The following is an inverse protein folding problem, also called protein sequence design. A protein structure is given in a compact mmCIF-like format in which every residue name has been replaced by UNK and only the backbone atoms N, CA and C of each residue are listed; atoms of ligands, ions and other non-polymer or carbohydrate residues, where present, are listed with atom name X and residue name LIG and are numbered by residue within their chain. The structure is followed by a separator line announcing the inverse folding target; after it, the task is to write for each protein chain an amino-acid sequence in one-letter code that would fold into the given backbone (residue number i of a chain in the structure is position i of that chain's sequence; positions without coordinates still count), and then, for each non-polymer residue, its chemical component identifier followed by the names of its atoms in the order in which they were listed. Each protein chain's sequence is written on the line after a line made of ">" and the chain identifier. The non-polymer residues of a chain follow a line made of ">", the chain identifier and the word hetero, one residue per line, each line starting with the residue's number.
data_IF_225258386672
#
_entry.id   IF_225258386672
#
_cell.length_a   1.000
_cell.length_b   1.000
_cell.length_c   1.000
_cell.angle_alpha   90.00
_cell.angle_beta   90.00
_cell.angle_gamma   90.00
#
_symmetry.space_group_name_H-M   'P 1'
#
loop_
_entity.id
_entity.type
_entity.pdbx_description
1 polymer ?
2 polymer ?
3 water ?
#
# COMPACT_ATOMS: atom_id res chain seq x y z
N UNK A 8 32.05 -1.38 23.37
CA UNK A 8 30.72 -1.90 23.09
C UNK A 8 30.79 -3.29 22.47
N UNK A 9 29.63 -3.87 22.19
CA UNK A 9 29.54 -5.17 21.54
C UNK A 9 28.94 -5.04 20.14
N UNK A 10 29.56 -5.71 19.18
CA UNK A 10 29.07 -5.67 17.80
C UNK A 10 27.65 -6.24 17.68
N UNK A 11 26.72 -5.39 17.25
CA UNK A 11 25.34 -5.81 17.07
C UNK A 11 25.22 -6.74 15.87
N UNK A 12 24.64 -7.94 16.10
CA UNK A 12 24.48 -8.99 15.08
C UNK A 12 23.51 -8.59 13.97
N UNK A 13 23.73 -9.12 12.77
CA UNK A 13 22.87 -8.81 11.62
C UNK A 13 21.42 -9.21 11.86
N UNK A 14 20.49 -8.35 11.42
CA UNK A 14 19.07 -8.64 11.53
C UNK A 14 18.51 -9.09 10.18
N UNK A 15 17.79 -10.23 10.16
CA UNK A 15 17.16 -10.79 8.97
C UNK A 15 16.25 -9.80 8.26
N UNK A 16 16.43 -9.62 6.96
CA UNK A 16 15.72 -8.59 6.21
C UNK A 16 14.24 -8.88 5.98
N UNK A 17 13.46 -7.81 5.86
CA UNK A 17 12.02 -7.89 5.67
C UNK A 17 11.53 -6.58 5.04
N UNK A 18 10.50 -6.67 4.20
CA UNK A 18 9.97 -5.48 3.53
C UNK A 18 8.90 -4.80 4.39
N UNK A 19 9.01 -3.48 4.55
CA UNK A 19 8.10 -2.73 5.40
C UNK A 19 6.66 -2.85 4.92
N UNK A 20 5.75 -3.16 5.84
CA UNK A 20 4.34 -3.26 5.52
C UNK A 20 3.58 -2.13 6.21
N UNK A 21 2.26 -2.17 6.12
CA UNK A 21 1.43 -1.15 6.76
C UNK A 21 1.60 -1.17 8.28
N UNK A 22 1.43 -2.34 8.89
CA UNK A 22 1.57 -2.47 10.33
C UNK A 22 3.00 -2.19 10.78
N UNK A 23 3.96 -2.70 10.01
CA UNK A 23 5.38 -2.51 10.32
C UNK A 23 5.72 -1.02 10.32
N UNK A 24 5.18 -0.29 9.35
CA UNK A 24 5.37 1.15 9.27
C UNK A 24 4.75 1.83 10.49
N UNK A 25 3.58 1.36 10.91
CA UNK A 25 2.92 1.87 12.10
C UNK A 25 3.79 1.65 13.33
N UNK A 26 4.24 0.40 13.49
CA UNK A 26 5.09 0.02 14.61
C UNK A 26 6.34 0.90 14.66
N UNK A 27 7.08 0.90 13.56
CA UNK A 27 8.33 1.65 13.48
C UNK A 27 8.10 3.15 13.70
N UNK A 28 6.96 3.65 13.24
CA UNK A 28 6.61 5.04 13.45
C UNK A 28 6.55 5.36 14.94
N UNK A 29 5.74 4.60 15.67
CA UNK A 29 5.60 4.80 17.11
C UNK A 29 6.91 4.50 17.83
N UNK A 30 7.56 3.42 17.46
CA UNK A 30 8.81 3.00 18.09
C UNK A 30 9.86 4.10 18.05
N UNK A 31 10.09 4.65 16.86
CA UNK A 31 11.06 5.73 16.69
C UNK A 31 10.66 6.96 17.49
N UNK A 32 9.37 7.30 17.44
CA UNK A 32 8.85 8.46 18.16
C UNK A 32 9.11 8.33 19.65
N UNK A 33 8.77 7.18 20.21
CA UNK A 33 8.90 6.94 21.64
C UNK A 33 10.35 7.02 22.11
N UNK A 34 11.30 6.91 21.18
CA UNK A 34 12.72 7.02 21.50
C UNK A 34 13.22 8.46 21.41
N UNK A 35 12.41 9.33 20.80
CA UNK A 35 12.78 10.74 20.67
C UNK A 35 13.52 11.07 19.39
N UNK A 36 13.23 10.32 18.34
CA UNK A 36 13.89 10.54 17.06
C UNK A 36 13.03 11.27 16.06
N UNK A 37 13.67 11.94 15.11
CA UNK A 37 13.01 12.58 13.98
C UNK A 37 12.26 13.88 14.29
N UNK A 38 11.40 13.85 15.29
CA UNK A 38 10.52 14.99 15.58
C UNK A 38 11.27 16.31 15.69
N UNK A 39 10.94 17.24 14.78
CA UNK A 39 11.53 18.56 14.79
C UNK A 39 12.96 18.59 14.27
N UNK A 40 13.38 17.51 13.63
CA UNK A 40 14.74 17.42 13.11
C UNK A 40 14.79 17.78 11.64
N UNK A 41 15.70 18.70 11.31
CA UNK A 41 15.84 19.19 9.95
C UNK A 41 16.17 18.05 8.97
N UNK A 42 15.28 17.87 8.01
CA UNK A 42 15.44 16.83 7.00
C UNK A 42 16.46 17.22 5.94
N UNK A 43 17.23 16.24 5.46
CA UNK A 43 18.08 16.45 4.31
C UNK A 43 18.18 15.14 3.53
N UNK A 44 18.57 15.22 2.27
CA UNK A 44 18.72 14.02 1.45
C UNK A 44 19.72 13.08 2.10
N UNK A 45 20.71 13.67 2.77
CA UNK A 45 21.72 12.89 3.48
C UNK A 45 21.13 12.17 4.69
N UNK A 46 20.45 12.94 5.55
CA UNK A 46 19.79 12.38 6.72
C UNK A 46 18.66 11.45 6.32
N UNK A 47 18.09 11.69 5.14
CA UNK A 47 17.09 10.80 4.57
C UNK A 47 17.67 9.40 4.51
N UNK A 48 18.91 9.30 4.05
CA UNK A 48 19.57 8.01 3.91
C UNK A 48 19.96 7.41 5.25
N UNK A 49 20.35 8.26 6.20
CA UNK A 49 20.66 7.79 7.55
C UNK A 49 19.47 7.04 8.12
N UNK A 50 18.27 7.47 7.74
CA UNK A 50 17.04 6.83 8.19
C UNK A 50 16.85 5.47 7.53
N UNK A 51 17.31 5.35 6.28
CA UNK A 51 17.25 4.09 5.56
C UNK A 51 18.16 3.05 6.23
N UNK A 52 19.41 3.44 6.47
CA UNK A 52 20.36 2.57 7.14
C UNK A 52 19.85 2.09 8.49
N UNK A 53 19.45 3.04 9.32
CA UNK A 53 18.96 2.72 10.67
C UNK A 53 17.97 1.57 10.64
N UNK A 54 16.85 1.76 9.95
CA UNK A 54 15.81 0.73 9.89
C UNK A 54 16.28 -0.56 9.22
N UNK A 55 17.34 -0.47 8.41
CA UNK A 55 17.87 -1.65 7.76
C UNK A 55 18.78 -2.46 8.68
N UNK A 56 19.71 -1.76 9.34
CA UNK A 56 20.69 -2.43 10.20
C UNK A 56 20.10 -2.85 11.54
N UNK A 57 19.17 -2.05 12.04
CA UNK A 57 18.64 -2.25 13.38
C UNK A 57 17.29 -2.98 13.40
N UNK A 58 16.55 -2.91 12.29
CA UNK A 58 15.24 -3.53 12.22
C UNK A 58 15.09 -4.40 10.98
N UNK A 59 16.15 -4.47 10.17
CA UNK A 59 16.18 -5.34 9.01
C UNK A 59 15.23 -4.97 7.90
N UNK A 60 14.74 -3.73 7.91
CA UNK A 60 13.78 -3.28 6.91
C UNK A 60 14.46 -2.87 5.60
N UNK A 61 13.97 -3.42 4.50
CA UNK A 61 14.49 -3.10 3.17
C UNK A 61 14.31 -1.61 2.87
N UNK A 62 15.40 -0.95 2.44
CA UNK A 62 15.41 0.49 2.13
C UNK A 62 14.71 0.85 0.80
N UNK A 63 13.40 0.65 0.74
CA UNK A 63 12.62 0.97 -0.45
C UNK A 63 11.27 1.57 -0.10
N UNK A 64 11.12 1.97 1.16
CA UNK A 64 9.86 2.45 1.68
C UNK A 64 9.82 3.98 1.76
N UNK A 65 10.95 4.60 2.07
CA UNK A 65 10.99 6.04 2.35
C UNK A 65 10.93 6.88 1.09
N UNK A 66 9.72 7.06 0.57
CA UNK A 66 9.49 7.89 -0.60
C UNK A 66 8.54 9.00 -0.18
N UNK A 67 8.78 10.22 -0.65
CA UNK A 67 7.93 11.36 -0.31
C UNK A 67 7.41 12.05 -1.56
N UNK A 68 6.28 12.73 -1.43
CA UNK A 68 5.76 13.56 -2.51
C UNK A 68 6.77 14.64 -2.87
N UNK A 69 6.87 14.96 -4.15
CA UNK A 69 7.93 15.83 -4.67
C UNK A 69 7.99 17.22 -4.05
N UNK A 70 6.84 17.77 -3.66
CA UNK A 70 6.77 19.11 -3.12
C UNK A 70 6.27 20.10 -4.16
N UNK A 71 6.31 21.40 -3.83
CA UNK A 71 6.82 21.96 -2.57
C UNK A 71 5.80 21.83 -1.45
N UNK A 72 6.09 22.47 -0.32
CA UNK A 72 5.19 22.44 0.81
C UNK A 72 5.42 21.22 1.69
N UNK A 73 4.34 20.68 2.22
CA UNK A 73 4.41 19.48 3.04
C UNK A 73 4.65 18.26 2.17
N UNK A 74 5.65 17.47 2.52
CA UNK A 74 5.94 16.24 1.79
C UNK A 74 5.34 15.06 2.54
N UNK A 75 4.40 14.37 1.89
CA UNK A 75 3.70 13.26 2.52
C UNK A 75 4.33 11.92 2.15
N UNK A 76 4.26 10.94 3.06
CA UNK A 76 4.87 9.63 2.84
C UNK A 76 4.13 8.84 1.76
N UNK A 77 4.87 8.19 0.86
CA UNK A 77 4.26 7.37 -0.17
C UNK A 77 4.15 5.91 0.28
N UNK A 78 4.44 5.67 1.55
CA UNK A 78 4.17 4.38 2.18
C UNK A 78 3.08 4.59 3.24
N UNK A 79 1.90 4.06 2.98
CA UNK A 79 0.79 4.18 3.92
C UNK A 79 1.13 3.47 5.22
N UNK A 80 0.94 4.16 6.34
CA UNK A 80 1.29 3.60 7.63
C UNK A 80 2.50 4.29 8.25
N UNK A 81 3.33 4.90 7.40
CA UNK A 81 4.45 5.70 7.87
C UNK A 81 3.93 7.06 8.35
N UNK A 82 4.01 7.30 9.64
CA UNK A 82 3.38 8.48 10.25
C UNK A 82 4.32 9.66 10.39
N UNK A 83 5.28 9.77 9.47
CA UNK A 83 6.23 10.88 9.50
C UNK A 83 6.22 11.67 8.21
N UNK A 84 5.86 12.95 8.31
CA UNK A 84 5.81 13.82 7.14
C UNK A 84 6.91 14.88 7.21
N UNK A 85 7.03 15.65 6.13
CA UNK A 85 8.04 16.70 6.08
C UNK A 85 7.35 18.06 5.96
N UNK A 86 7.72 18.99 6.85
CA UNK A 86 7.06 20.28 6.90
C UNK A 86 8.08 21.41 6.83
N UNK A 87 7.84 22.39 5.97
CA UNK A 87 8.69 23.58 5.84
C UNK A 87 8.67 24.42 7.12
N UNK A 88 9.79 25.04 7.46
CA UNK A 88 9.89 25.80 8.71
C UNK A 88 9.85 27.32 8.49
N UNK A 105 19.33 30.11 2.27
CA UNK A 105 19.97 29.61 3.49
C UNK A 105 21.49 29.73 3.44
N UNK A 106 22.01 30.95 3.52
CA UNK A 106 23.45 31.21 3.50
C UNK A 106 24.13 30.59 2.29
N UNK A 107 24.92 29.54 2.53
CA UNK A 107 25.58 28.82 1.45
C UNK A 107 24.82 27.54 1.13
N UNK A 108 24.72 27.20 -0.15
CA UNK A 108 23.94 26.04 -0.59
C UNK A 108 24.70 24.72 -0.42
N UNK A 109 23.98 23.70 0.02
CA UNK A 109 24.53 22.36 0.15
C UNK A 109 23.88 21.45 -0.88
N UNK A 110 24.65 20.51 -1.40
CA UNK A 110 24.12 19.60 -2.41
C UNK A 110 23.22 18.52 -1.81
N UNK A 111 22.99 18.60 -0.50
CA UNK A 111 22.02 17.74 0.16
C UNK A 111 20.74 18.52 0.41
N UNK A 112 20.70 19.77 -0.05
CA UNK A 112 19.56 20.65 0.18
C UNK A 112 18.35 20.31 -0.70
N UNK A 113 17.18 20.76 -0.26
CA UNK A 113 15.92 20.56 -0.98
C UNK A 113 15.90 21.36 -2.28
N UNK A 114 15.51 20.70 -3.39
CA UNK A 114 15.43 21.33 -4.70
C UNK A 114 14.47 22.52 -4.72
N UNK A 115 13.49 22.54 -3.83
CA UNK A 115 12.57 23.66 -3.75
C UNK A 115 13.11 24.76 -2.85
N UNK A 116 14.34 24.57 -2.39
CA UNK A 116 15.00 25.54 -1.53
C UNK A 116 14.25 25.73 -0.22
N UNK A 117 13.44 24.75 0.14
CA UNK A 117 12.68 24.80 1.38
C UNK A 117 13.38 24.01 2.46
N UNK A 118 13.48 24.59 3.65
CA UNK A 118 13.98 23.85 4.80
C UNK A 118 12.85 23.00 5.37
N UNK A 119 13.07 21.69 5.38
CA UNK A 119 12.05 20.75 5.82
C UNK A 119 12.41 20.13 7.15
N UNK A 120 11.40 19.66 7.88
CA UNK A 120 11.63 19.03 9.17
C UNK A 120 10.63 17.89 9.40
N UNK A 121 11.12 16.78 9.96
CA UNK A 121 10.25 15.65 10.27
C UNK A 121 9.18 16.01 11.30
N UNK A 122 7.95 15.60 11.04
CA UNK A 122 6.86 15.82 11.97
C UNK A 122 5.95 14.60 12.03
N UNK A 123 5.71 14.10 13.24
CA UNK A 123 4.86 12.93 13.45
C UNK A 123 3.39 13.31 13.27
N UNK A 124 2.61 12.41 12.67
CA UNK A 124 1.19 12.65 12.46
C UNK A 124 0.44 11.32 12.34
N UNK A 125 -0.24 10.89 13.42
CA UNK A 125 -0.96 9.63 13.50
C UNK A 125 -2.11 9.60 12.51
N UNK A 126 -2.53 10.79 12.09
CA UNK A 126 -3.56 10.95 11.07
C UNK A 126 -3.15 10.21 9.79
N UNK A 127 -1.84 10.19 9.53
CA UNK A 127 -1.29 9.54 8.35
C UNK A 127 -1.59 8.05 8.31
N UNK A 128 -2.17 7.54 9.39
CA UNK A 128 -2.52 6.13 9.49
C UNK A 128 -3.87 5.85 8.86
N UNK A 129 -4.78 6.82 8.96
CA UNK A 129 -6.16 6.59 8.55
C UNK A 129 -6.53 7.25 7.22
N UNK A 130 -5.63 8.10 6.72
CA UNK A 130 -5.81 8.67 5.39
C UNK A 130 -4.50 8.64 4.62
N UNK A 131 -4.56 8.11 3.40
CA UNK A 131 -3.39 8.08 2.53
C UNK A 131 -3.22 9.44 1.87
N UNK A 132 -2.89 10.44 2.69
CA UNK A 132 -2.81 11.83 2.25
C UNK A 132 -2.08 12.02 0.93
N UNK A 133 -0.99 11.28 0.74
CA UNK A 133 -0.19 11.37 -0.47
C UNK A 133 -1.05 11.18 -1.73
N UNK A 134 -1.74 10.05 -1.81
CA UNK A 134 -2.57 9.75 -2.96
C UNK A 134 -3.73 10.72 -3.09
N UNK A 135 -4.29 11.12 -1.95
CA UNK A 135 -5.44 12.02 -1.91
C UNK A 135 -5.13 13.37 -2.56
N UNK A 136 -3.92 13.86 -2.31
CA UNK A 136 -3.56 15.22 -2.70
C UNK A 136 -2.79 15.29 -4.01
N UNK A 137 -1.95 14.29 -4.27
CA UNK A 137 -1.15 14.28 -5.49
C UNK A 137 -1.20 12.91 -6.17
N UNK A 138 -2.38 12.54 -6.69
CA UNK A 138 -2.59 11.24 -7.33
C UNK A 138 -1.68 11.04 -8.53
N UNK A 139 -1.16 12.15 -9.06
CA UNK A 139 -0.35 12.11 -10.27
C UNK A 139 1.06 11.58 -10.03
N UNK A 140 1.49 11.59 -8.77
CA UNK A 140 2.84 11.13 -8.44
C UNK A 140 2.90 9.62 -8.27
N UNK A 141 1.84 8.94 -8.72
CA UNK A 141 1.77 7.49 -8.65
C UNK A 141 1.78 6.86 -10.05
N UNK A 142 2.98 6.48 -10.51
CA UNK A 142 3.13 5.91 -11.84
C UNK A 142 3.78 6.87 -12.81
N UNK B 8 -14.64 -14.92 -32.65
CA UNK B 8 -13.47 -14.06 -32.61
C UNK B 8 -12.19 -14.88 -32.73
N UNK B 9 -11.05 -14.21 -32.87
CA UNK B 9 -9.77 -14.87 -33.03
C UNK B 9 -9.04 -15.03 -31.69
N UNK B 10 -8.17 -16.03 -31.60
CA UNK B 10 -7.42 -16.30 -30.39
C UNK B 10 -6.48 -15.14 -30.05
N UNK B 11 -6.50 -14.69 -28.80
CA UNK B 11 -5.73 -13.53 -28.40
C UNK B 11 -4.49 -13.90 -27.57
N UNK B 12 -3.42 -13.10 -27.70
CA UNK B 12 -2.08 -13.31 -27.14
C UNK B 12 -2.05 -13.53 -25.63
N UNK B 13 -0.93 -14.06 -25.14
CA UNK B 13 -0.68 -14.22 -23.72
C UNK B 13 -0.22 -12.89 -23.13
N UNK B 14 -0.38 -12.73 -21.82
CA UNK B 14 0.07 -11.51 -21.15
C UNK B 14 1.11 -11.82 -20.09
N UNK B 15 2.26 -11.14 -20.17
CA UNK B 15 3.37 -11.31 -19.21
C UNK B 15 2.92 -11.18 -17.77
N UNK B 16 3.06 -12.25 -17.00
CA UNK B 16 2.63 -12.26 -15.61
C UNK B 16 3.29 -11.15 -14.79
N UNK B 17 2.61 -10.76 -13.70
CA UNK B 17 3.07 -9.68 -12.84
C UNK B 17 2.17 -9.62 -11.62
N UNK B 18 2.74 -9.32 -10.46
CA UNK B 18 1.94 -9.20 -9.24
C UNK B 18 1.22 -7.85 -9.19
N UNK B 19 0.03 -7.85 -8.61
CA UNK B 19 -0.79 -6.65 -8.54
C UNK B 19 -0.28 -5.68 -7.49
N UNK B 20 0.28 -4.56 -7.94
CA UNK B 20 0.76 -3.52 -7.03
C UNK B 20 -0.40 -2.61 -6.64
N UNK B 21 -0.12 -1.62 -5.79
CA UNK B 21 -1.14 -0.66 -5.37
C UNK B 21 -1.67 0.13 -6.55
N UNK B 22 -0.77 0.78 -7.27
CA UNK B 22 -1.15 1.55 -8.45
C UNK B 22 -1.84 0.67 -9.48
N UNK B 23 -1.32 -0.54 -9.64
CA UNK B 23 -1.88 -1.50 -10.57
C UNK B 23 -3.28 -1.89 -10.11
N UNK B 24 -3.47 -1.95 -8.80
CA UNK B 24 -4.76 -2.29 -8.22
C UNK B 24 -5.76 -1.16 -8.43
N UNK B 25 -5.29 0.07 -8.26
CA UNK B 25 -6.11 1.25 -8.49
C UNK B 25 -6.52 1.31 -9.96
N UNK B 26 -5.56 1.09 -10.84
CA UNK B 26 -5.81 1.14 -12.28
C UNK B 26 -6.79 0.06 -12.72
N UNK B 27 -6.60 -1.16 -12.25
CA UNK B 27 -7.47 -2.27 -12.60
C UNK B 27 -8.89 -2.06 -12.07
N UNK B 28 -8.98 -1.41 -10.92
CA UNK B 28 -10.28 -1.15 -10.30
C UNK B 28 -11.11 -0.21 -11.17
N UNK B 29 -10.53 0.94 -11.51
CA UNK B 29 -11.21 1.93 -12.33
C UNK B 29 -11.50 1.39 -13.73
N UNK B 30 -10.48 0.81 -14.36
CA UNK B 30 -10.63 0.24 -15.68
C UNK B 30 -11.89 -0.59 -15.76
N UNK B 31 -11.99 -1.56 -14.86
CA UNK B 31 -13.17 -2.41 -14.77
C UNK B 31 -14.42 -1.59 -14.44
N UNK B 32 -14.27 -0.65 -13.53
CA UNK B 32 -15.37 0.22 -13.13
C UNK B 32 -15.98 0.90 -14.35
N UNK B 33 -15.14 1.56 -15.14
CA UNK B 33 -15.59 2.31 -16.30
C UNK B 33 -16.17 1.39 -17.38
N UNK B 34 -15.77 0.13 -17.34
CA UNK B 34 -16.29 -0.85 -18.30
C UNK B 34 -17.73 -1.24 -17.99
N UNK B 35 -18.13 -1.07 -16.73
CA UNK B 35 -19.48 -1.42 -16.30
C UNK B 35 -19.53 -2.83 -15.73
N UNK B 36 -18.38 -3.37 -15.37
CA UNK B 36 -18.30 -4.71 -14.82
C UNK B 36 -18.36 -4.74 -13.31
N UNK B 37 -18.70 -5.90 -12.76
CA UNK B 37 -18.71 -6.14 -11.31
C UNK B 37 -19.85 -5.48 -10.55
N UNK B 38 -20.04 -4.18 -10.73
CA UNK B 38 -21.02 -3.42 -9.95
C UNK B 38 -22.42 -4.05 -9.93
N UNK B 39 -22.89 -4.38 -8.74
CA UNK B 39 -24.23 -4.93 -8.56
C UNK B 39 -24.33 -6.42 -8.82
N UNK B 40 -23.29 -6.99 -9.42
CA UNK B 40 -23.29 -8.41 -9.76
C UNK B 40 -23.23 -9.26 -8.50
N UNK B 41 -24.03 -10.32 -8.48
CA UNK B 41 -24.04 -11.23 -7.35
C UNK B 41 -22.71 -11.98 -7.27
N UNK B 42 -22.21 -12.14 -6.05
CA UNK B 42 -20.91 -12.75 -5.83
C UNK B 42 -21.06 -14.21 -5.42
N UNK B 43 -20.08 -15.03 -5.81
CA UNK B 43 -20.01 -16.42 -5.38
C UNK B 43 -18.56 -16.87 -5.44
N UNK B 44 -18.24 -17.98 -4.79
CA UNK B 44 -16.89 -18.51 -4.80
C UNK B 44 -16.48 -18.81 -6.24
N UNK B 45 -17.46 -19.10 -7.08
CA UNK B 45 -17.23 -19.43 -8.48
C UNK B 45 -16.87 -18.19 -9.28
N UNK B 46 -17.73 -17.18 -9.23
CA UNK B 46 -17.50 -15.93 -9.94
C UNK B 46 -16.26 -15.19 -9.42
N UNK B 47 -15.86 -15.52 -8.20
CA UNK B 47 -14.65 -14.98 -7.62
C UNK B 47 -13.43 -15.40 -8.43
N UNK B 48 -13.42 -16.67 -8.83
CA UNK B 48 -12.30 -17.21 -9.59
C UNK B 48 -12.29 -16.65 -11.02
N UNK B 49 -13.49 -16.50 -11.59
CA UNK B 49 -13.63 -15.89 -12.91
C UNK B 49 -12.83 -14.60 -12.99
N UNK B 50 -12.89 -13.79 -11.94
CA UNK B 50 -12.18 -12.52 -11.89
C UNK B 50 -10.67 -12.74 -11.80
N UNK B 51 -10.25 -13.72 -11.02
CA UNK B 51 -8.85 -14.08 -10.93
C UNK B 51 -8.28 -14.37 -12.31
N UNK B 52 -9.04 -15.16 -13.08
CA UNK B 52 -8.63 -15.55 -14.42
C UNK B 52 -8.67 -14.37 -15.39
N UNK B 53 -9.65 -13.49 -15.20
CA UNK B 53 -9.80 -12.33 -16.07
C UNK B 53 -8.56 -11.43 -16.02
N UNK B 54 -8.23 -10.96 -14.83
CA UNK B 54 -7.08 -10.07 -14.66
C UNK B 54 -5.76 -10.80 -14.92
N UNK B 55 -5.80 -12.13 -14.93
CA UNK B 55 -4.60 -12.91 -15.21
C UNK B 55 -4.42 -13.13 -16.71
N UNK B 56 -5.51 -13.45 -17.39
CA UNK B 56 -5.46 -13.72 -18.83
C UNK B 56 -5.54 -12.43 -19.64
N UNK B 57 -6.17 -11.41 -19.07
CA UNK B 57 -6.37 -10.15 -19.78
C UNK B 57 -5.34 -9.10 -19.40
N UNK B 58 -4.72 -9.25 -18.23
CA UNK B 58 -3.78 -8.25 -17.75
C UNK B 58 -2.49 -8.85 -17.20
N UNK B 59 -2.47 -10.18 -17.08
CA UNK B 59 -1.28 -10.88 -16.59
C UNK B 59 -1.06 -10.76 -15.11
N UNK B 60 -2.11 -10.42 -14.37
CA UNK B 60 -2.01 -10.31 -12.92
C UNK B 60 -2.02 -11.68 -12.27
N UNK B 61 -1.02 -11.92 -11.42
CA UNK B 61 -0.93 -13.19 -10.70
C UNK B 61 -2.06 -13.30 -9.67
N UNK B 62 -2.85 -14.39 -9.74
CA UNK B 62 -4.02 -14.60 -8.88
C UNK B 62 -3.65 -14.89 -7.43
N UNK B 63 -3.14 -13.89 -6.73
CA UNK B 63 -2.84 -14.02 -5.31
C UNK B 63 -3.25 -12.74 -4.58
N UNK B 64 -4.09 -11.97 -5.24
CA UNK B 64 -4.45 -10.64 -4.78
C UNK B 64 -5.88 -10.57 -4.26
N UNK B 65 -6.77 -11.35 -4.86
CA UNK B 65 -8.18 -11.28 -4.53
C UNK B 65 -8.50 -12.02 -3.24
N UNK B 66 -8.33 -11.31 -2.13
CA UNK B 66 -8.56 -11.87 -0.81
C UNK B 66 -9.41 -10.87 -0.03
N UNK B 67 -10.55 -11.33 0.49
CA UNK B 67 -11.43 -10.45 1.25
C UNK B 67 -11.49 -10.88 2.71
N UNK B 68 -12.12 -10.05 3.55
CA UNK B 68 -12.33 -10.40 4.95
C UNK B 68 -13.45 -11.42 5.08
N UNK B 69 -13.29 -12.36 6.02
CA UNK B 69 -14.19 -13.52 6.13
C UNK B 69 -15.68 -13.19 6.23
N UNK B 70 -16.02 -12.16 6.99
CA UNK B 70 -17.41 -11.80 7.20
C UNK B 70 -17.86 -12.16 8.60
N UNK B 71 -19.17 -12.03 8.88
CA UNK B 71 -20.22 -11.68 7.93
C UNK B 71 -20.21 -10.19 7.58
N UNK B 72 -21.32 -9.71 7.03
CA UNK B 72 -21.44 -8.31 6.66
C UNK B 72 -20.60 -7.94 5.46
N UNK B 73 -20.13 -6.69 5.43
CA UNK B 73 -19.32 -6.20 4.34
C UNK B 73 -17.95 -6.88 4.33
N UNK B 74 -17.55 -7.38 3.17
CA UNK B 74 -16.25 -8.01 3.02
C UNK B 74 -15.27 -7.06 2.34
N UNK B 75 -14.29 -6.59 3.10
CA UNK B 75 -13.33 -5.60 2.61
C UNK B 75 -12.10 -6.26 1.99
N UNK B 76 -11.53 -5.60 0.95
CA UNK B 76 -10.34 -6.07 0.22
C UNK B 76 -9.07 -6.08 1.07
N UNK B 77 -8.39 -7.22 1.10
CA UNK B 77 -7.16 -7.37 1.87
C UNK B 77 -5.98 -6.72 1.16
N UNK B 78 -6.10 -6.53 -0.15
CA UNK B 78 -5.07 -5.89 -0.95
C UNK B 78 -5.37 -4.41 -1.09
N UNK B 79 -4.54 -3.57 -0.49
CA UNK B 79 -4.74 -2.12 -0.54
C UNK B 79 -4.62 -1.62 -1.98
N UNK B 80 -5.64 -0.90 -2.44
CA UNK B 80 -5.65 -0.42 -3.81
C UNK B 80 -6.87 -0.92 -4.58
N UNK B 81 -7.27 -2.16 -4.31
CA UNK B 81 -8.46 -2.73 -4.91
C UNK B 81 -9.71 -2.03 -4.36
N UNK B 82 -10.53 -1.49 -5.26
CA UNK B 82 -11.64 -0.63 -4.85
C UNK B 82 -13.01 -1.31 -4.92
N UNK B 83 -13.02 -2.62 -4.80
CA UNK B 83 -14.25 -3.39 -4.87
C UNK B 83 -14.47 -4.24 -3.61
N UNK B 84 -15.61 -4.02 -2.95
CA UNK B 84 -15.93 -4.74 -1.73
C UNK B 84 -17.18 -5.61 -1.92
N UNK B 85 -17.42 -6.50 -0.97
CA UNK B 85 -18.59 -7.37 -1.01
C UNK B 85 -19.62 -6.94 0.03
N UNK B 86 -20.82 -6.62 -0.43
CA UNK B 86 -21.87 -6.14 0.46
C UNK B 86 -23.11 -7.03 0.40
N UNK B 87 -23.69 -7.33 1.57
CA UNK B 87 -24.92 -8.12 1.69
C UNK B 87 -26.10 -7.49 0.95
N UNK B 88 -26.98 -8.32 0.41
CA UNK B 88 -28.15 -7.85 -0.31
C UNK B 88 -29.38 -8.00 0.57
N UNK B 89 -30.27 -7.02 0.51
CA UNK B 89 -31.49 -7.04 1.29
C UNK B 89 -31.23 -6.86 2.78
N UNK B 108 -29.66 -24.67 -2.33
CA UNK B 108 -28.46 -23.86 -2.16
C UNK B 108 -27.29 -24.42 -2.95
N UNK B 109 -26.30 -23.58 -3.22
CA UNK B 109 -25.14 -23.97 -4.02
C UNK B 109 -23.89 -24.13 -3.17
N UNK B 110 -22.92 -24.90 -3.67
CA UNK B 110 -21.66 -25.08 -2.97
C UNK B 110 -20.68 -23.94 -3.29
N UNK B 111 -21.13 -22.99 -4.09
CA UNK B 111 -20.37 -21.76 -4.33
C UNK B 111 -20.94 -20.66 -3.43
N UNK B 112 -21.93 -21.03 -2.62
CA UNK B 112 -22.62 -20.09 -1.73
C UNK B 112 -21.74 -19.59 -0.59
N UNK B 113 -22.09 -18.42 -0.06
CA UNK B 113 -21.39 -17.83 1.07
C UNK B 113 -21.63 -18.67 2.33
N UNK B 114 -20.54 -19.03 3.04
CA UNK B 114 -20.64 -19.81 4.28
C UNK B 114 -21.53 -19.13 5.30
N UNK B 115 -21.46 -17.81 5.38
CA UNK B 115 -22.27 -17.06 6.33
C UNK B 115 -23.73 -17.02 5.90
N UNK B 116 -24.05 -17.71 4.81
CA UNK B 116 -25.41 -17.75 4.31
C UNK B 116 -25.91 -16.37 3.93
N UNK B 117 -24.99 -15.50 3.52
CA UNK B 117 -25.35 -14.16 3.11
C UNK B 117 -25.26 -14.01 1.60
N UNK B 118 -26.22 -13.29 1.02
CA UNK B 118 -26.16 -12.95 -0.40
C UNK B 118 -25.22 -11.77 -0.60
N UNK B 119 -24.14 -11.99 -1.35
CA UNK B 119 -23.15 -10.93 -1.55
C UNK B 119 -23.19 -10.36 -2.97
N UNK B 120 -22.86 -9.09 -3.08
CA UNK B 120 -22.77 -8.40 -4.37
C UNK B 120 -21.58 -7.46 -4.40
N UNK B 121 -20.97 -7.31 -5.57
CA UNK B 121 -19.83 -6.39 -5.74
C UNK B 121 -20.28 -4.92 -5.67
N UNK B 122 -19.42 -4.08 -5.11
CA UNK B 122 -19.72 -2.66 -4.97
C UNK B 122 -18.44 -1.83 -4.95
N UNK B 123 -18.36 -0.84 -5.84
CA UNK B 123 -17.20 0.02 -5.97
C UNK B 123 -17.14 1.04 -4.84
N UNK B 124 -16.00 1.09 -4.14
CA UNK B 124 -15.80 2.08 -3.08
C UNK B 124 -14.49 2.84 -3.28
N UNK B 125 -14.60 4.11 -3.72
CA UNK B 125 -13.45 4.99 -3.98
C UNK B 125 -12.65 5.27 -2.72
N UNK B 126 -13.35 5.35 -1.58
CA UNK B 126 -12.72 5.55 -0.29
C UNK B 126 -11.54 4.60 -0.05
N UNK B 127 -11.65 3.40 -0.61
CA UNK B 127 -10.67 2.34 -0.40
C UNK B 127 -9.32 2.63 -1.04
N UNK B 128 -9.20 3.81 -1.66
CA UNK B 128 -7.94 4.22 -2.29
C UNK B 128 -7.00 4.84 -1.26
N UNK B 129 -7.56 5.33 -0.18
CA UNK B 129 -6.78 5.99 0.86
C UNK B 129 -7.21 5.57 2.26
N UNK B 130 -8.07 4.55 2.33
CA UNK B 130 -8.50 4.00 3.61
C UNK B 130 -8.38 2.47 3.60
N UNK B 131 -7.60 1.95 4.53
CA UNK B 131 -7.39 0.50 4.64
C UNK B 131 -8.46 -0.12 5.53
N UNK B 132 -9.72 0.04 5.13
CA UNK B 132 -10.85 -0.46 5.92
C UNK B 132 -10.61 -1.88 6.44
N UNK B 133 -10.10 -2.74 5.55
CA UNK B 133 -9.91 -4.15 5.90
C UNK B 133 -9.03 -4.33 7.12
N UNK B 134 -7.91 -3.64 7.16
CA UNK B 134 -6.95 -3.82 8.24
C UNK B 134 -7.33 -3.08 9.51
N UNK B 135 -8.05 -1.97 9.36
CA UNK B 135 -8.45 -1.17 10.51
C UNK B 135 -9.64 -1.80 11.23
N UNK B 136 -10.34 -2.69 10.54
CA UNK B 136 -11.52 -3.34 11.11
C UNK B 136 -11.22 -4.75 11.60
N UNK B 137 -10.41 -5.49 10.85
CA UNK B 137 -10.12 -6.88 11.17
C UNK B 137 -8.62 -7.20 11.03
N UNK B 138 -7.77 -6.51 11.80
CA UNK B 138 -6.32 -6.68 11.76
C UNK B 138 -5.91 -8.13 12.05
N UNK B 139 -6.78 -8.88 12.72
CA UNK B 139 -6.47 -10.25 13.10
C UNK B 139 -6.48 -11.20 11.91
N UNK B 140 -7.09 -10.78 10.81
CA UNK B 140 -7.15 -11.60 9.62
C UNK B 140 -5.89 -11.46 8.79
N UNK B 141 -4.95 -10.65 9.29
CA UNK B 141 -3.65 -10.48 8.65
C UNK B 141 -2.54 -11.12 9.48
N UNK B 142 -1.63 -11.81 8.80
CA UNK B 142 -0.53 -12.48 9.48
C UNK B 142 0.82 -11.88 9.13
N UNK C 1 -12.36 -23.20 -28.80
CA UNK C 1 -13.47 -23.27 -27.86
C UNK C 1 -13.05 -22.83 -26.47
N UNK C 2 -11.74 -22.77 -26.24
CA UNK C 2 -11.20 -22.32 -24.95
C UNK C 2 -11.48 -20.83 -24.74
N UNK C 3 -10.81 -19.99 -25.51
CA UNK C 3 -10.90 -18.55 -25.36
C UNK C 3 -12.27 -18.03 -25.81
N UNK C 4 -13.23 -18.95 -25.91
CA UNK C 4 -14.59 -18.61 -26.28
C UNK C 4 -15.52 -18.86 -25.09
N UNK C 5 -15.25 -19.96 -24.37
CA UNK C 5 -15.99 -20.26 -23.15
C UNK C 5 -15.56 -19.35 -22.03
N UNK C 6 -14.37 -18.77 -22.17
CA UNK C 6 -13.88 -17.78 -21.22
C UNK C 6 -14.73 -16.53 -21.30
N UNK C 7 -15.15 -16.16 -22.50
CA UNK C 7 -16.01 -15.00 -22.69
C UNK C 7 -17.37 -15.23 -22.05
N UNK C 8 -17.83 -16.48 -22.05
CA UNK C 8 -19.10 -16.83 -21.42
C UNK C 8 -19.05 -16.52 -19.93
N UNK C 9 -17.92 -16.84 -19.30
CA UNK C 9 -17.72 -16.56 -17.89
C UNK C 9 -17.64 -15.06 -17.62
N UNK C 10 -16.87 -14.37 -18.46
CA UNK C 10 -16.64 -12.94 -18.30
C UNK C 10 -17.95 -12.15 -18.28
N UNK C 11 -18.92 -12.62 -19.05
CA UNK C 11 -20.19 -11.93 -19.17
C UNK C 11 -20.99 -11.92 -17.87
N UNK C 12 -20.80 -12.97 -17.07
CA UNK C 12 -21.45 -13.05 -15.77
C UNK C 12 -20.98 -11.92 -14.87
N UNK C 13 -19.85 -11.31 -15.25
CA UNK C 13 -19.30 -10.18 -14.52
C UNK C 13 -19.56 -8.89 -15.31
N UNK C 14 -20.36 -9.01 -16.35
CA UNK C 14 -20.60 -7.90 -17.26
C UNK C 14 -19.30 -7.33 -17.80
N UNK C 15 -18.37 -8.24 -18.10
CA UNK C 15 -17.11 -7.88 -18.73
C UNK C 15 -16.94 -8.63 -20.05
N UNK D 1 34.67 0.64 14.53
CA UNK D 1 34.81 1.80 13.67
C UNK D 1 33.62 1.96 12.73
N UNK D 2 33.14 0.84 12.19
CA UNK D 2 31.96 0.84 11.33
C UNK D 2 30.70 1.08 12.16
N UNK D 3 30.61 0.38 13.29
CA UNK D 3 29.47 0.54 14.19
C UNK D 3 29.44 1.92 14.82
N UNK D 4 30.60 2.39 15.25
CA UNK D 4 30.73 3.71 15.85
C UNK D 4 30.40 4.82 14.84
N UNK D 5 30.77 4.59 13.58
CA UNK D 5 30.47 5.53 12.51
C UNK D 5 28.98 5.69 12.27
N UNK D 6 28.27 4.56 12.20
CA UNK D 6 26.83 4.58 12.01
C UNK D 6 26.09 5.21 13.19
N UNK D 7 26.59 4.94 14.39
CA UNK D 7 25.99 5.52 15.59
C UNK D 7 26.14 7.03 15.58
N UNK D 8 27.25 7.51 15.01
CA UNK D 8 27.47 8.94 14.88
C UNK D 8 26.42 9.54 13.97
N UNK D 9 26.10 8.82 12.90
CA UNK D 9 25.06 9.24 11.96
C UNK D 9 23.69 9.24 12.63
N UNK D 10 23.40 8.17 13.36
CA UNK D 10 22.12 8.05 14.07
C UNK D 10 21.85 9.25 14.97
N UNK D 11 22.88 9.72 15.66
CA UNK D 11 22.75 10.82 16.60
C UNK D 11 22.16 12.09 15.96
N UNK D 12 22.34 12.22 14.65
CA UNK D 12 21.80 13.37 13.93
C UNK D 12 20.28 13.31 13.91
N UNK D 13 19.75 12.09 14.00
CA UNK D 13 18.30 11.88 14.04
C UNK D 13 17.85 11.65 15.48
N UNK D 14 18.76 11.85 16.42
CA UNK D 14 18.49 11.56 17.82
C UNK D 14 18.12 10.11 18.06
N UNK D 15 19.01 9.20 17.65
CA UNK D 15 18.85 7.78 17.89
C UNK D 15 20.18 7.17 18.37
N UNK D 16 20.09 6.07 19.11
CA UNK D 16 21.27 5.41 19.63
C UNK D 16 21.84 6.12 20.85
#
# INVERSE_FOLDING_TARGET
>A
GSDDLVGVSVRPKVPLRTMSYKLAIDMSHFIKEKGGLEGIYYSARRHRILDIYLEKEEGIIPDWQDYTSGPGIRYPKTFGWLWKLVPVNVSDEAQEDEEHYLMHPAQTSQWDDPWGEVLAWKFDPTLAYTYEAYVRYPEEFGS
>B
GSDDLVGVSVRPKVPLRTMSYKLAIDMSHFIKEKGGLEGIYYSARRHRILDIYLEKEEGIIPDWQDYTSGPGIRYPKTFGWLWKLVPVNVSDEAQEDEEHYLMHPAQTSQWDDPWGEVLAWKFDPTLAYTYEAYVRYPEEFGS
>C
AYQQGQNQLYNELNLGRR
>D
AYQQGQNQLYNELNLGRR
#
